data_IF_644833588282
#
_entry.id   IF_644833588282
#
_cell.length_a   1.000
_cell.length_b   1.000
_cell.length_c   1.000
_cell.angle_alpha   90.00
_cell.angle_beta   90.00
_cell.angle_gamma   90.00
#
_symmetry.space_group_name_H-M   'P 1'
#
loop_
_entity.id
_entity.type
_entity.pdbx_description
1 polymer ?
#
# COMPACT_ATOMS: atom_id res chain seq x y z
N UNK A 1 30.48 15.27 9.15
CA UNK A 1 29.57 16.05 9.63
C UNK A 1 28.71 17.06 9.63
N UNK A 2 27.34 16.76 9.15
CA UNK A 2 26.82 17.60 8.79
C UNK A 2 25.95 18.97 9.93
N UNK A 3 26.06 19.88 9.62
CA UNK A 3 25.85 20.80 10.43
C UNK A 3 24.59 20.65 11.22
N UNK A 4 24.14 21.25 12.51
CA UNK A 4 22.43 21.39 12.97
C UNK A 4 21.81 22.19 12.04
N UNK A 5 22.00 23.13 11.28
CA UNK A 5 21.54 23.79 10.46
C UNK A 5 21.55 23.32 8.76
N UNK A 6 22.11 21.95 8.28
CA UNK A 6 22.01 21.12 7.37
C UNK A 6 21.17 20.13 7.66
N UNK A 7 20.83 20.07 8.72
CA UNK A 7 20.36 18.91 9.27
C UNK A 7 18.32 19.38 8.89
N UNK A 8 17.92 20.83 9.56
CA UNK A 8 16.76 21.21 9.40
C UNK A 8 16.84 21.85 8.23
N UNK A 9 17.35 21.92 7.17
CA UNK A 9 17.39 22.40 5.58
C UNK A 9 16.52 20.91 5.19
N UNK A 10 17.30 19.41 5.53
CA UNK A 10 17.17 18.60 4.64
C UNK A 10 15.83 17.84 5.25
N UNK A 11 15.73 17.90 6.47
CA UNK A 11 13.88 17.53 7.08
C UNK A 11 12.77 18.47 6.20
N UNK A 12 13.11 19.94 6.31
CA UNK A 12 12.34 20.77 5.28
C UNK A 12 12.15 20.33 4.00
N UNK A 13 13.11 19.75 3.30
CA UNK A 13 13.06 19.65 1.89
C UNK A 13 12.14 18.06 2.06
N UNK A 14 12.63 16.90 2.70
CA UNK A 14 11.68 15.86 2.77
C UNK A 14 10.00 16.50 2.82
N UNK A 15 9.66 17.35 4.09
CA UNK A 15 8.26 17.78 4.57
C UNK A 15 8.29 18.51 3.13
N UNK A 16 8.71 19.08 2.76
CA UNK A 16 7.64 20.38 1.18
C UNK A 16 7.78 19.18 0.07
N UNK A 17 8.64 18.07 -0.31
CA UNK A 17 8.26 16.91 -0.99
C UNK A 17 7.48 16.34 -1.04
N UNK A 18 7.04 15.64 0.72
CA UNK A 18 5.75 14.96 1.15
C UNK A 18 4.40 15.85 1.04
N UNK A 19 4.48 17.35 1.19
CA UNK A 19 3.21 17.91 0.47
C UNK A 19 3.31 18.20 -0.80
N UNK A 20 4.05 18.65 -1.38
CA UNK A 20 4.01 18.44 -2.57
C UNK A 20 3.38 17.22 -3.56
N UNK A 21 4.04 16.01 -3.14
CA UNK A 21 3.06 14.57 -3.77
C UNK A 21 1.97 14.80 -2.93
N UNK A 22 1.03 14.73 -1.93
CA UNK A 22 0.20 14.02 -1.41
C UNK A 22 -0.99 15.60 -2.30
N UNK A 23 -0.93 16.52 -2.85
CA UNK A 23 -1.40 17.77 -3.55
C UNK A 23 -1.27 17.02 -5.07
N UNK A 24 -0.07 16.80 -5.49
CA UNK A 24 0.35 15.68 -6.58
C UNK A 24 -1.08 14.87 -6.90
N UNK A 25 -1.37 13.93 -5.81
CA UNK A 25 -2.17 12.76 -5.55
C UNK A 25 -3.15 12.95 -6.14
N UNK A 26 -4.18 14.20 -4.94
CA UNK A 26 -5.10 14.68 -4.92
C UNK A 26 -5.58 15.03 -6.19
N UNK A 27 -4.61 16.14 -6.87
CA UNK A 27 -4.85 16.36 -8.28
C UNK A 27 -4.52 15.66 -9.22
N UNK A 28 -4.16 13.95 -9.12
CA UNK A 28 -4.60 13.34 -10.26
C UNK A 28 -5.63 12.44 -10.06
N UNK A 29 -5.89 12.11 -9.07
CA UNK A 29 -7.52 11.45 -8.32
C UNK A 29 -8.39 11.61 -9.33
N UNK A 30 -9.40 11.00 -10.25
CA UNK A 30 -10.01 11.56 -10.74
C UNK A 30 -9.88 11.98 -12.31
N UNK A 31 -8.58 12.38 -12.66
CA UNK A 31 -8.07 12.54 -13.83
C UNK A 31 -6.85 11.12 -14.32
N UNK A 32 -6.32 10.68 -13.26
CA UNK A 32 -5.90 9.28 -13.35
C UNK A 32 -5.97 8.09 -12.91
N UNK A 33 -5.54 7.23 -12.82
CA UNK A 33 -5.54 6.34 -11.94
C UNK A 33 -3.77 5.97 -11.21
N UNK A 34 -3.73 7.20 -10.07
CA UNK A 34 -2.67 7.34 -9.43
C UNK A 34 -1.59 6.54 -8.11
N UNK A 35 -1.69 5.36 -8.94
CA UNK A 35 -0.82 4.53 -7.87
C UNK A 35 0.65 4.61 -7.40
N UNK A 36 1.26 5.36 -8.64
CA UNK A 36 2.43 5.74 -8.23
C UNK A 36 2.37 6.95 -7.04
N UNK A 37 1.81 7.86 -7.65
CA UNK A 37 1.31 9.40 -6.53
C UNK A 37 0.98 9.08 -4.76
N UNK A 38 0.38 7.57 -5.14
CA UNK A 38 -0.37 6.96 -3.96
C UNK A 38 0.90 6.38 -2.90
N UNK A 39 1.83 5.95 -3.74
CA UNK A 39 3.00 5.36 -2.86
C UNK A 39 3.46 6.22 -2.65
N UNK A 40 3.89 7.37 -3.38
CA UNK A 40 5.01 8.35 -2.96
C UNK A 40 4.51 9.06 -1.57
N UNK A 41 3.27 9.38 -1.86
CA UNK A 41 2.47 9.92 -0.79
C UNK A 41 2.33 8.87 0.59
N UNK A 42 2.58 7.82 0.48
CA UNK A 42 2.30 7.07 1.56
C UNK A 42 3.49 6.98 2.12
N UNK A 43 4.47 6.69 1.19
CA UNK A 43 5.73 6.88 1.65
C UNK A 43 6.21 8.03 2.40
N UNK A 44 6.44 9.43 1.73
CA UNK A 44 7.10 10.91 2.47
C UNK A 44 6.09 10.56 4.37
N UNK A 45 4.46 9.79 4.03
CA UNK A 45 3.86 10.00 5.04
C UNK A 45 4.77 8.88 6.13
N UNK A 46 5.20 7.70 5.80
CA UNK A 46 5.07 7.07 6.69
C UNK A 46 7.20 7.02 7.05
N UNK A 47 7.78 7.77 6.11
CA UNK A 47 9.39 7.68 6.26
C UNK A 47 9.89 9.03 6.38
N UNK A 48 9.07 10.13 6.33
CA UNK A 48 9.30 11.44 6.48
C UNK A 48 8.91 12.45 7.60
N UNK A 49 7.15 12.42 7.34
CA UNK A 49 6.24 12.83 8.59
C UNK A 49 6.00 11.91 9.80
N UNK A 50 6.15 10.83 9.63
CA UNK A 50 6.16 9.91 11.23
C UNK A 50 7.43 10.42 11.64
N UNK A 51 8.28 10.18 11.53
CA UNK A 51 9.85 10.38 11.82
C UNK A 51 9.77 11.59 12.13
N UNK A 52 9.50 12.51 12.24
CA UNK A 52 9.10 13.90 12.27
C UNK A 52 8.47 14.54 13.00
N UNK A 53 7.71 13.80 13.38
CA UNK A 53 6.56 14.13 14.35
C UNK A 53 6.94 13.09 15.72
N UNK A 54 7.58 12.29 15.63
CA UNK A 54 8.54 11.17 16.60
C UNK A 54 9.42 12.17 17.29
N UNK A 55 10.27 12.70 16.04
CA UNK A 55 11.58 13.10 16.82
C UNK A 55 10.84 14.82 17.71
N UNK A 56 9.40 15.07 17.72
CA UNK A 56 9.37 16.43 17.89
C UNK A 56 8.51 16.11 19.44
N UNK A 57 8.55 14.44 19.54
CA UNK A 57 7.02 14.42 20.60
C UNK A 57 8.64 13.91 21.98
N UNK A 58 7.56 14.92 22.51
CA UNK A 58 8.29 14.19 24.49
C UNK A 58 8.31 13.12 24.68
N UNK A 59 7.16 12.25 23.78
CA UNK A 59 6.74 10.84 24.67
C UNK A 59 7.03 9.76 23.65
N UNK A 60 7.74 9.12 24.01
CA UNK A 60 9.25 7.81 23.10
C UNK A 60 7.74 6.76 23.75
N UNK A 61 7.53 6.13 22.50
CA UNK A 61 6.86 4.58 23.16
C UNK A 61 8.36 3.84 23.22
N UNK A 62 8.36 2.90 24.45
CA UNK A 62 9.54 1.99 24.86
C UNK A 62 9.98 1.37 23.75
N UNK A 63 9.37 1.19 22.52
CA UNK A 63 10.12 -0.33 21.59
C UNK A 63 9.82 0.49 20.10
N UNK A 64 8.90 1.70 20.13
CA UNK A 64 8.52 2.48 18.52
C UNK A 64 9.03 3.82 18.44
N UNK A 65 10.49 3.55 18.81
CA UNK A 65 11.25 5.11 19.00
C UNK A 65 12.47 5.64 17.83
N UNK A 66 12.78 6.30 17.15
CA UNK A 66 13.81 6.76 16.72
C UNK A 66 14.66 6.06 17.23
N UNK A 67 15.78 5.89 16.70
CA UNK A 67 16.69 4.94 17.28
C UNK A 67 18.51 5.53 16.87
N UNK A 68 18.12 6.69 15.82
CA UNK A 68 19.26 7.67 15.56
C UNK A 68 18.72 9.13 15.96
N UNK A 69 19.92 9.71 15.44
CA UNK A 69 19.37 11.36 15.62
C UNK A 69 18.59 11.55 14.01
N UNK A 70 17.77 12.75 14.51
CA UNK A 70 16.80 13.00 13.54
C UNK A 70 17.87 13.86 12.27
N UNK A 71 19.27 14.42 12.64
CA UNK A 71 19.91 14.46 11.61
C UNK A 71 20.71 13.59 10.66
N UNK A 72 21.33 12.06 11.68
CA UNK A 72 21.20 11.11 10.90
C UNK A 72 20.43 10.12 10.28
N UNK A 73 18.81 10.56 10.61
CA UNK A 73 18.03 9.51 10.00
C UNK A 73 17.77 10.56 8.99
N UNK A 74 17.69 11.69 8.43
CA UNK A 74 17.11 12.57 7.31
C UNK A 74 18.11 12.51 6.33
N UNK A 75 19.58 12.68 6.71
CA UNK A 75 20.46 12.76 5.74
C UNK A 75 20.43 11.68 4.91
N UNK A 76 20.45 10.55 4.91
CA UNK A 76 20.22 8.82 4.49
C UNK A 76 18.60 8.90 4.19
N UNK A 77 17.71 9.78 4.92
CA UNK A 77 16.62 8.54 4.21
C UNK A 77 15.13 9.92 2.96
N UNK A 78 16.19 11.31 3.39
CA UNK A 78 15.36 12.07 2.54
C UNK A 78 15.73 11.92 0.94
N UNK A 79 17.12 12.41 0.45
CA UNK A 79 17.94 12.32 -0.43
C UNK A 79 17.63 10.23 -1.50
N UNK A 80 17.21 9.63 -0.41
CA UNK A 80 17.06 8.26 -1.36
C UNK A 80 15.37 8.89 -1.70
N UNK A 81 14.82 9.60 -0.67
CA UNK A 81 13.30 8.87 -0.97
C UNK A 81 13.02 10.46 -2.15
N UNK A 82 13.46 11.45 -2.24
CA UNK A 82 13.75 12.15 -3.65
C UNK A 82 14.14 11.91 -4.52
N UNK A 83 15.17 11.07 -4.56
CA UNK A 83 15.16 10.50 -6.05
C UNK A 83 14.60 9.38 -6.59
N UNK A 84 13.94 8.80 -5.25
CA UNK A 84 12.81 7.98 -5.58
C UNK A 84 12.36 8.60 -6.13
N UNK A 85 11.49 9.40 -5.75
CA UNK A 85 10.21 10.27 -6.19
C UNK A 85 9.86 10.74 -7.36
N UNK A 86 11.64 11.36 -8.00
CA UNK A 86 11.95 12.09 -9.06
C UNK A 86 11.97 10.51 -9.73
N UNK A 87 12.71 9.75 -9.93
CA UNK A 87 12.53 8.71 -10.71
C UNK A 87 11.51 7.72 -11.16
N UNK A 88 10.78 7.84 -10.38
CA UNK A 88 9.31 7.13 -10.34
C UNK A 88 8.26 7.77 -11.16
N UNK A 89 8.20 9.75 -10.77
CA UNK A 89 8.19 10.34 -12.07
C UNK A 89 8.31 10.84 -13.09
N UNK A 90 9.58 10.73 -13.37
CA UNK A 90 10.49 10.94 -14.92
C UNK A 90 9.73 10.50 -16.06
N UNK A 91 9.60 9.09 -15.78
CA UNK A 91 8.91 8.31 -16.98
C UNK A 91 7.78 7.94 -16.97
N UNK A 92 6.59 8.40 -16.21
CA UNK A 92 5.52 8.36 -16.13
C UNK A 92 5.29 9.10 -17.43
N UNK A 93 4.45 8.38 -18.16
CA UNK A 93 3.35 9.00 -20.09
C UNK A 93 2.69 9.59 -19.83
N UNK A 94 2.67 10.92 -20.37
CA UNK A 94 1.68 11.59 -20.52
C UNK A 94 0.38 10.71 -20.96
N UNK A 95 -0.83 10.41 -20.61
CA UNK A 95 -1.59 9.85 -21.03
C UNK A 95 -2.91 10.75 -20.89
N UNK A 96 -3.47 10.94 -21.98
CA UNK A 96 -5.29 11.25 -22.37
C UNK A 96 -5.66 10.77 -21.83
N UNK A 97 -6.09 10.83 -20.35
CA UNK A 97 -7.44 10.14 -20.05
C UNK A 97 -8.41 10.10 -20.23
N UNK A 98 -9.20 11.11 -21.02
CA UNK A 98 -10.37 12.03 -21.68
C UNK A 98 -10.26 10.19 -22.71
N UNK A 99 -9.12 10.82 -23.91
CA UNK A 99 -9.81 9.17 -24.94
C UNK A 99 -9.37 8.37 -24.37
N UNK A 100 -8.56 7.85 -23.27
CA UNK A 100 -8.56 6.53 -22.83
C UNK A 100 -10.24 6.21 -22.08
N UNK A 101 -10.35 7.12 -21.33
CA UNK A 101 -11.76 6.58 -20.35
C UNK A 101 -13.36 6.42 -21.82
N UNK A 102 -13.03 7.11 -22.77
CA UNK A 102 -13.61 6.72 -23.55
C UNK A 102 -13.43 5.79 -24.29
N UNK A 103 -12.54 5.54 -24.58
CA UNK A 103 -11.67 3.92 -25.20
C UNK A 103 -12.42 2.50 -24.19
N UNK A 104 -12.07 3.29 -23.05
CA UNK A 104 -12.52 2.10 -21.97
C UNK A 104 -14.16 2.08 -21.90
N UNK A 105 -14.54 3.14 -22.20
CA UNK A 105 -16.05 3.09 -21.83
C UNK A 105 -16.46 2.53 -23.41
N UNK A 106 -16.51 2.73 -24.51
CA UNK A 106 -16.80 2.37 -25.31
C UNK A 106 -16.34 0.56 -25.72
N UNK A 107 -15.22 -0.08 -25.54
CA UNK A 107 -14.84 -1.03 -25.18
C UNK A 107 -15.67 -2.08 -24.13
N UNK A 108 -15.91 -1.70 -22.58
CA UNK A 108 -17.14 -2.03 -22.18
C UNK A 108 -18.70 -2.13 -22.25
N UNK A 109 -19.13 -1.36 -23.30
CA UNK A 109 -20.28 -1.61 -23.50
C UNK A 109 -20.04 -2.37 -24.87
N UNK A 110 -18.82 -2.72 -25.60
CA UNK A 110 -19.25 -3.90 -26.66
C UNK A 110 -19.00 -5.12 -26.33
N UNK A 111 -18.26 -5.42 -24.98
CA UNK A 111 -18.12 -6.45 -24.35
C UNK A 111 -19.33 -6.86 -23.64
N UNK A 112 -20.37 -6.55 -23.14
CA UNK A 112 -21.61 -6.18 -22.23
C UNK A 112 -21.07 -6.41 -20.35
N UNK A 113 -22.04 -6.19 -19.52
CA UNK A 113 -22.33 -6.50 -18.74
C UNK A 113 -21.64 -7.73 -17.95
N UNK A 114 -21.54 -9.00 -18.86
CA UNK A 114 -21.50 -10.08 -18.26
C UNK A 114 -19.66 -10.77 -17.94
N UNK A 115 -18.83 -9.83 -18.56
CA UNK A 115 -17.76 -9.90 -18.11
C UNK A 115 -17.29 -9.21 -16.58
N UNK A 116 -17.54 -7.94 -16.75
CA UNK A 116 -17.61 -7.46 -14.89
C UNK A 116 -18.14 -8.31 -13.89
N UNK A 117 -19.68 -8.77 -14.37
CA UNK A 117 -19.92 -9.93 -13.50
C UNK A 117 -19.27 -10.91 -13.17
N UNK A 118 -18.81 -12.03 -14.28
CA UNK A 118 -17.97 -12.90 -14.35
C UNK A 118 -16.78 -12.49 -12.89
N UNK A 119 -16.00 -11.64 -13.42
CA UNK A 119 -14.94 -11.29 -12.51
C UNK A 119 -15.30 -10.97 -10.83
N UNK A 120 -16.18 -10.48 -10.80
CA UNK A 120 -16.43 -10.22 -9.78
C UNK A 120 -16.96 -11.52 -8.76
N UNK A 121 -17.83 -12.49 -9.67
CA UNK A 121 -18.19 -14.11 -8.95
C UNK A 121 -16.97 -14.56 -8.82
N UNK A 122 -16.19 -14.46 -9.81
CA UNK A 122 -14.84 -15.17 -9.85
C UNK A 122 -13.92 -14.60 -8.77
N UNK A 123 -13.93 -13.55 -8.60
CA UNK A 123 -13.27 -12.80 -7.25
C UNK A 123 -13.99 -13.37 -6.17
N UNK A 124 -15.25 -13.48 -5.81
CA UNK A 124 -15.79 -14.21 -4.62
C UNK A 124 -15.54 -15.35 -4.18
N UNK A 125 -16.07 -16.07 -5.44
CA UNK A 125 -15.12 -17.83 -5.31
C UNK A 125 -14.08 -17.92 -4.75
N UNK A 126 -12.79 -17.20 -5.82
CA UNK A 126 -11.61 -17.21 -5.05
C UNK A 126 -11.20 -16.79 -3.84
N UNK A 127 -11.97 -15.66 -3.09
CA UNK A 127 -11.58 -15.32 -1.66
C UNK A 127 -11.98 -16.21 -1.13
N UNK A 128 -13.48 -17.62 -1.16
CA UNK A 128 -13.20 -18.28 -0.09
C UNK A 128 -12.54 -19.80 -0.06
N UNK A 129 -12.61 -19.85 -1.49
CA UNK A 129 -11.58 -21.21 -1.64
C UNK A 129 -9.95 -21.44 -1.09
N UNK A 130 -9.37 -19.94 -1.46
CA UNK A 130 -8.30 -19.42 -0.75
C UNK A 130 -7.62 -20.13 0.25
N UNK A 131 -9.29 -20.61 1.39
CA UNK A 131 -8.79 -20.77 2.90
C UNK A 131 -8.36 -22.08 2.70
N UNK A 132 -8.77 -23.12 1.74
CA UNK A 132 -8.43 -24.61 1.88
C UNK A 132 -7.16 -24.65 1.16
N UNK A 133 -6.36 -23.96 0.37
CA UNK A 133 -5.40 -24.13 -0.50
C UNK A 133 -3.68 -24.18 0.19
N UNK A 134 -3.03 -25.29 0.20
CA UNK A 134 -1.63 -24.76 0.43
C UNK A 134 -1.29 -23.33 0.03
N UNK A 135 -0.10 -23.02 0.70
CA UNK A 135 0.48 -21.47 0.66
C UNK A 135 0.96 -21.14 -1.10
N UNK A 136 1.23 -21.92 -1.56
CA UNK A 136 1.92 -21.26 -3.16
C UNK A 136 0.38 -21.35 -3.72
N UNK A 137 -0.59 -22.52 -3.71
CA UNK A 137 -1.47 -22.08 -4.55
C UNK A 137 -2.99 -20.81 -3.97
N UNK A 138 -2.50 -20.56 -2.56
CA UNK A 138 -3.38 -19.19 -1.55
C UNK A 138 -3.02 -18.11 -2.59
N UNK A 139 -1.62 -17.98 -2.90
CA UNK A 139 -1.34 -16.65 -3.39
C UNK A 139 -2.05 -16.26 -5.19
N UNK A 140 -2.25 -17.14 -5.61
CA UNK A 140 -2.97 -17.50 -6.97
C UNK A 140 -4.10 -16.63 -6.49
N UNK A 141 -4.97 -17.78 -5.66
CA UNK A 141 -6.67 -16.98 -5.84
C UNK A 141 -6.52 -16.26 -4.85
N UNK A 142 -5.20 -15.42 -4.00
CA UNK A 142 -5.34 -14.18 -3.67
C UNK A 142 -5.88 -13.09 -4.70
N UNK A 143 -4.72 -13.02 -5.70
CA UNK A 143 -4.60 -12.45 -6.68
C UNK A 143 -6.37 -13.04 -7.39
N UNK A 144 -6.84 -13.70 -7.96
CA UNK A 144 -8.00 -13.97 -8.24
C UNK A 144 -9.02 -13.48 -7.55
N UNK A 145 -8.99 -13.17 -6.38
CA UNK A 145 -9.99 -12.83 -5.11
C UNK A 145 -10.09 -11.37 -5.41
N UNK A 146 -8.91 -10.88 -5.76
CA UNK A 146 -9.04 -9.29 -5.60
C UNK A 146 -10.03 -9.04 -7.61
N UNK A 147 -10.29 -9.68 -8.53
CA UNK A 147 -10.92 -9.96 -9.88
C UNK A 147 -12.50 -9.17 -9.56
N UNK A 148 -12.79 -9.14 -7.88
CA UNK A 148 -13.86 -8.41 -7.47
C UNK A 148 -13.85 -6.83 -7.81
N UNK A 149 -12.92 -6.53 -7.32
CA UNK A 149 -12.81 -4.56 -7.30
C UNK A 149 -12.42 -4.24 -9.03
N UNK A 150 -12.02 -5.32 -9.67
CA UNK A 150 -11.59 -4.91 -10.92
C UNK A 150 -13.24 -5.30 -11.65
N UNK A 151 -13.51 -6.37 -11.51
CA UNK A 151 -15.21 -6.21 -11.96
C UNK A 151 -16.18 -5.30 -11.35
N UNK A 152 -15.84 -4.41 -10.13
CA UNK A 152 -16.71 -3.18 -9.87
C UNK A 152 -16.66 -2.08 -10.98
N UNK A 153 -15.24 -2.09 -10.77
CA UNK A 153 -14.20 -0.99 -11.50
C UNK A 153 -14.62 -1.25 -13.21
N UNK A 154 -14.89 -2.23 -13.62
CA UNK A 154 -15.73 -2.59 -15.05
C UNK A 154 -16.71 -1.89 -15.27
N UNK A 155 -17.47 -2.20 -14.22
CA UNK A 155 -19.20 -2.19 -13.99
C UNK A 155 -19.06 -0.48 -13.88
N UNK A 156 -18.57 0.20 -13.30
CA UNK A 156 -18.68 1.96 -13.44
C UNK A 156 -18.70 2.68 -14.84
N UNK A 157 -17.67 1.69 -15.57
CA UNK A 157 -17.73 2.40 -17.20
C UNK A 157 -18.50 1.41 -18.17
N UNK A 158 -19.15 0.82 -17.57
CA UNK A 158 -21.17 -0.14 -18.21
C UNK A 158 -22.03 0.67 -18.33
N UNK A 159 -22.96 0.82 -18.64
CA UNK A 159 -24.16 1.05 -18.72
C UNK A 159 -25.27 0.82 -17.36
N UNK A 160 -24.64 -0.30 -17.04
CA UNK A 160 -25.33 -0.84 -15.70
C UNK A 160 -26.39 -0.22 -14.79
N UNK A 161 -27.60 -0.39 -14.46
CA UNK A 161 -28.06 0.95 -13.28
C UNK A 161 -27.73 0.72 -12.54
N UNK A 162 -27.27 -0.80 -12.11
CA UNK A 162 -26.87 -1.26 -10.82
C UNK A 162 -25.49 -1.21 -10.43
N UNK A 163 -24.87 -0.69 -11.39
CA UNK A 163 -23.08 -0.44 -10.87
C UNK A 163 -22.48 0.60 -9.49
N UNK A 164 -22.71 1.79 -9.18
CA UNK A 164 -23.07 1.84 -7.70
C UNK A 164 -23.42 1.45 -6.32
N UNK A 165 -24.46 0.71 -6.61
CA UNK A 165 -25.16 -0.95 -5.69
C UNK A 165 -24.56 -1.26 -5.73
N UNK A 166 -23.80 -2.21 -6.51
CA UNK A 166 -22.80 -3.18 -6.95
C UNK A 166 -21.30 -2.41 -6.05
N UNK A 167 -21.02 -1.26 -6.68
CA UNK A 167 -19.44 -0.76 -5.94
C UNK A 167 -19.42 -0.65 -3.96
N UNK A 168 -20.97 -0.07 -3.83
CA UNK A 168 -20.94 -0.27 -2.19
C UNK A 168 -21.07 -1.40 -1.98
N UNK A 169 -22.00 -2.83 -2.58
CA UNK A 169 -21.90 -3.85 -1.69
C UNK A 169 -20.26 -4.52 -1.97
N UNK A 170 -19.61 -4.16 -3.02
CA UNK A 170 -17.97 -4.46 -2.59
C UNK A 170 -17.31 -3.77 -1.98
N UNK A 171 -17.26 -3.09 -1.40
CA UNK A 171 -16.79 -2.15 -0.69
C UNK A 171 -17.16 -2.29 0.62
N UNK A 172 -18.77 -2.22 1.23
CA UNK A 172 -19.38 -2.93 2.48
C UNK A 172 -19.00 -4.32 2.87
N UNK A 173 -19.04 -5.68 1.61
CA UNK A 173 -18.36 -6.60 1.91
C UNK A 173 -17.14 -7.31 2.33
N UNK A 174 -16.37 -5.96 1.91
CA UNK A 174 -14.86 -5.89 2.51
C UNK A 174 -14.31 -5.39 3.70
N UNK A 175 -15.15 -4.62 4.16
CA UNK A 175 -15.25 -4.00 5.39
C UNK A 175 -15.68 -4.79 6.52
N UNK A 176 -16.71 -5.42 6.03
CA UNK A 176 -17.52 -6.70 6.75
C UNK A 176 -16.19 -7.72 7.45
N UNK A 177 -15.58 -8.18 5.64
CA UNK A 177 -14.41 -9.29 5.83
C UNK A 177 -13.18 -8.35 6.90
N UNK A 178 -12.93 -6.98 7.22
CA UNK A 178 -12.31 -6.48 7.67
C UNK A 178 -12.32 -6.57 8.73
N UNK A 179 -13.44 -6.14 9.46
CA UNK A 179 -13.82 -5.92 10.92
C UNK A 179 -13.66 -7.51 11.44
N UNK A 180 -14.25 -8.73 10.55
CA UNK A 180 -14.26 -10.17 10.93
C UNK A 180 -12.58 -10.89 11.23
N UNK A 181 -11.94 -9.94 10.42
CA UNK A 181 -10.54 -10.22 10.34
C UNK A 181 -9.68 -9.41 11.30
N UNK A 182 -10.25 -8.55 11.67
CA UNK A 182 -9.67 -7.11 12.29
C UNK A 182 -8.01 -6.76 11.40
N UNK A 183 -8.43 -7.04 10.30
CA UNK A 183 -7.62 -6.68 9.13
C UNK A 183 -8.26 -5.30 8.23
N UNK A 184 -7.66 -4.29 8.25
CA UNK A 184 -8.00 -2.81 7.51
C UNK A 184 -7.25 -3.02 6.56
N UNK A 185 -6.20 -3.08 6.13
CA UNK A 185 -5.31 -3.01 5.20
C UNK A 185 -5.82 -2.86 3.58
N UNK A 186 -6.43 -4.34 3.11
CA UNK A 186 -6.96 -4.11 1.84
C UNK A 186 -8.32 -3.33 1.63
N UNK A 187 -9.16 -2.90 2.61
CA UNK A 187 -10.41 -2.51 2.69
C UNK A 187 -9.80 -0.73 2.50
N UNK A 188 -8.37 -0.40 3.11
CA UNK A 188 -8.59 1.05 3.13
C UNK A 188 -7.86 1.37 1.21
N UNK A 189 -7.17 -0.02 1.16
CA UNK A 189 -6.12 0.23 -0.31
C UNK A 189 -7.04 0.45 -1.44
N UNK A 190 -8.14 -1.05 -1.48
CA UNK A 190 -9.02 -0.78 -2.49
C UNK A 190 -10.18 0.39 -2.61
N UNK A 191 -10.24 0.78 -1.36
CA UNK A 191 -11.38 2.17 -0.89
C UNK A 191 -11.02 3.40 -1.67
N UNK A 192 -9.37 3.68 -1.62
CA UNK A 192 -8.99 4.66 -1.90
C UNK A 192 -8.82 4.21 -4.19
N UNK A 193 -8.43 3.87 -4.14
CA UNK A 193 -8.18 2.94 -5.63
C UNK A 193 -9.08 2.82 -6.40
N UNK A 194 -10.53 2.31 -5.92
CA UNK A 194 -11.70 2.34 -6.80
C UNK A 194 -12.49 4.01 -6.36
N UNK A 195 -12.17 4.30 -4.79
CA UNK A 195 -12.58 5.83 -5.17
C UNK A 195 -11.61 6.84 -6.52
N UNK A 196 -11.04 5.99 -6.80
CA UNK A 196 -9.89 6.85 -8.07
C UNK A 196 -10.53 6.64 -9.03
N UNK A 197 -10.99 5.47 -9.18
CA UNK A 197 -11.88 5.04 -10.96
C UNK A 197 -13.21 5.69 -10.71
N UNK A 198 -13.98 5.35 -9.39
CA UNK A 198 -15.11 6.48 -9.63
C UNK A 198 -15.18 8.27 -9.49
N UNK A 199 -14.06 8.82 -8.97
CA UNK A 199 -13.67 9.98 -9.39
C UNK A 199 -13.11 10.48 -10.85
N UNK A 200 -13.10 9.43 -11.54
CA UNK A 200 -12.91 9.38 -12.76
C UNK A 200 -14.04 9.46 -13.64
N UNK A 201 -15.00 8.66 -13.27
CA UNK A 201 -16.35 8.15 -13.82
C UNK A 201 -17.48 9.86 -13.34
N UNK A 202 -16.69 9.91 -12.57
CA UNK A 202 -17.81 11.53 -11.65
C UNK A 202 -17.25 13.34 -12.22
N UNK A 203 -16.29 12.75 -12.98
CA UNK A 203 -15.51 14.20 -13.23
C UNK A 203 -14.82 15.19 -12.20
N UNK A 204 -14.89 14.60 -11.00
CA UNK A 204 -14.86 15.26 -9.75
C UNK A 204 -13.67 16.96 -9.71
N UNK A 205 -14.41 17.58 -9.51
CA UNK A 205 -13.64 19.19 -9.31
C UNK A 205 -12.18 18.62 -8.08
N UNK A 206 -11.33 19.44 -7.77
CA UNK A 206 -10.27 19.14 -6.70
C UNK A 206 -10.53 19.42 -5.38
N UNK A 207 -11.42 20.99 -5.27
CA UNK A 207 -12.63 20.54 -3.90
C UNK A 207 -12.81 19.25 -3.15
N UNK A 208 -13.63 18.86 -4.14
CA UNK A 208 -14.76 17.87 -3.85
C UNK A 208 -13.71 16.67 -3.38
N UNK A 209 -12.54 16.26 -4.15
CA UNK A 209 -11.41 15.22 -4.09
C UNK A 209 -10.84 15.67 -2.90
N UNK A 210 -10.37 16.40 -2.47
CA UNK A 210 -9.43 16.70 -1.20
C UNK A 210 -10.34 16.82 -0.04
N UNK A 211 -11.57 17.35 0.36
CA UNK A 211 -13.04 16.92 1.15
C UNK A 211 -13.03 15.67 1.48
N UNK A 212 -12.93 14.78 0.06
CA UNK A 212 -13.41 13.14 0.39
C UNK A 212 -11.87 12.40 0.51
N UNK A 213 -10.90 12.56 0.61
CA UNK A 213 -9.76 12.27 1.13
C UNK A 213 -9.38 12.71 2.06
N UNK A 214 -9.99 13.76 3.21
CA UNK A 214 -9.48 14.39 4.20
C UNK A 214 -10.66 13.38 4.97
N UNK A 215 -12.05 13.07 4.73
CA UNK A 215 -13.08 12.57 5.37
C UNK A 215 -12.67 11.21 5.46
N UNK A 216 -12.13 10.50 4.28
CA UNK A 216 -11.10 9.37 4.15
C UNK A 216 -10.40 8.85 4.87
N UNK A 217 -9.43 9.94 5.42
CA UNK A 217 -8.17 9.93 5.99
C UNK A 217 -9.03 9.79 7.78
N UNK A 218 -10.12 10.53 8.02
CA UNK A 218 -10.34 10.59 9.38
C UNK A 218 -11.46 9.32 9.78
N UNK A 219 -11.62 8.77 8.47
CA UNK A 219 -12.54 7.42 8.97
C UNK A 219 -11.02 6.53 8.91
N UNK A 220 -10.14 6.68 8.68
CA UNK A 220 -9.09 5.59 8.99
C UNK A 220 -8.57 5.83 10.16
N UNK A 221 -8.71 7.20 11.00
CA UNK A 221 -8.00 7.46 12.19
C UNK A 221 -9.22 6.86 12.94
N UNK A 222 -10.82 6.73 12.49
CA UNK A 222 -11.16 6.39 13.77
C UNK A 222 -11.21 4.72 14.05
N UNK A 223 -11.25 4.50 12.86
CA UNK A 223 -10.98 2.68 12.84
C UNK A 223 -9.53 2.08 13.10
N UNK A 224 -8.45 2.93 13.48
CA UNK A 224 -7.34 2.71 13.84
C UNK A 224 -7.67 2.98 15.41
N UNK A 225 -7.82 3.89 15.58
CA UNK A 225 -7.71 4.41 17.31
C UNK A 225 -8.83 3.01 17.98
N UNK A 226 -9.95 2.60 17.58
CA UNK A 226 -10.70 1.25 18.36
C UNK A 226 -10.13 -0.04 18.12
N UNK A 227 -9.55 -0.06 16.97
CA UNK A 227 -8.67 -1.38 16.46
C UNK A 227 -7.80 -1.95 17.63
N UNK A 228 -7.43 -0.96 18.58
CA UNK A 228 -6.32 -1.78 19.66
C UNK A 228 -7.78 -2.63 20.65
N UNK A 229 -8.04 -1.58 21.22
CA UNK A 229 -9.80 -2.26 22.08
C UNK A 229 -10.30 -3.45 21.19
N UNK A 230 -10.70 -3.29 20.45
CA UNK A 230 -11.56 -4.16 19.76
C UNK A 230 -10.82 -5.58 19.71
N UNK A 231 -9.45 -5.39 19.24
CA UNK A 231 -8.33 -7.02 19.06
C UNK A 231 -7.96 -7.26 20.56
N UNK A 232 -8.14 -6.41 21.61
CA UNK A 232 -8.11 -7.31 23.11
C UNK A 232 -9.12 -7.62 23.50
N UNK A 233 -10.47 -7.47 23.40
CA UNK A 233 -11.84 -8.50 23.64
C UNK A 233 -12.21 -9.75 22.92
N UNK A 234 -11.31 -9.48 21.41
CA UNK A 234 -11.94 -10.71 20.53
C UNK A 234 -10.22 -11.91 20.90
N UNK A 235 -9.48 -11.11 21.22
CA UNK A 235 -8.43 -12.34 21.17
C UNK A 235 -8.02 -12.86 22.50
N UNK A 236 -8.58 -12.19 23.49
CA UNK A 236 -8.58 -12.93 24.71
C UNK A 236 -10.02 -13.60 25.05
N UNK A 237 -10.50 -13.93 24.30
CA UNK A 237 -11.76 -14.90 24.27
C UNK A 237 -12.88 -14.70 25.11
N UNK A 238 -12.84 -13.51 25.38
CA UNK A 238 -14.17 -12.74 26.34
C UNK A 238 -15.27 -12.47 25.71
N UNK A 239 -14.84 -12.24 23.88
CA UNK A 239 -16.61 -11.73 22.95
C UNK A 239 -16.93 -13.10 22.30
N UNK A 240 -18.09 -13.65 22.94
CA UNK A 240 -18.90 -14.40 22.02
C UNK A 240 -19.92 -14.00 21.49
N UNK A 241 -20.43 -12.32 21.28
CA UNK A 241 -21.24 -11.89 20.63
C UNK A 241 -20.89 -11.58 19.16
N UNK A 242 -21.72 -10.59 18.80
CA UNK A 242 -21.67 -10.49 17.28
C UNK A 242 -20.52 -9.37 17.01
N UNK A 243 -19.33 -9.61 16.40
CA UNK A 243 -18.16 -8.74 16.15
C UNK A 243 -18.35 -7.63 15.30
N UNK A 244 -19.66 -7.33 14.66
CA UNK A 244 -19.59 -6.25 14.06
C UNK A 244 -20.45 -5.30 14.84
N UNK A 245 -21.57 -5.68 15.94
CA UNK A 245 -21.96 -4.84 16.74
C UNK A 245 -20.77 -4.21 17.92
N UNK A 246 -19.84 -5.11 18.28
CA UNK A 246 -19.12 -4.97 19.20
C UNK A 246 -18.30 -3.37 18.47
N UNK A 247 -17.77 -3.68 17.40
CA UNK A 247 -17.01 -2.97 16.54
C UNK A 247 -17.72 -1.63 16.44
N UNK A 248 -19.29 -1.54 16.34
CA UNK A 248 -19.94 -0.33 15.51
C UNK A 248 -20.21 0.30 17.16
N UNK A 249 -19.98 -0.41 18.40
CA UNK A 249 -20.43 0.09 19.53
C UNK A 249 -19.11 1.03 20.26
N UNK A 250 -17.69 0.44 19.77
CA UNK A 250 -16.28 0.99 20.34
C UNK A 250 -16.44 2.78 19.22
N UNK A 251 -16.95 2.59 17.85
CA UNK A 251 -16.73 3.29 17.50
C UNK A 251 -17.94 4.26 17.80
N UNK A 252 -19.14 4.41 18.04
CA UNK A 252 -19.98 5.69 18.58
C UNK A 252 -19.58 5.77 19.75
N UNK A 253 -18.89 5.20 20.75
CA UNK A 253 -18.24 5.48 22.06
C UNK A 253 -17.30 6.13 21.92
N UNK A 254 -16.13 6.29 20.62
CA UNK A 254 -14.91 6.95 21.07
C UNK A 254 -15.54 8.22 20.13
N UNK A 255 -16.52 8.28 19.16
CA UNK A 255 -17.11 9.62 18.83
C UNK A 255 -17.97 10.33 19.73
N UNK A 256 -19.23 9.74 20.18
CA UNK A 256 -19.74 10.39 21.25
C UNK A 256 -18.84 10.96 22.85
N UNK A 257 -17.57 10.62 22.77
CA UNK A 257 -16.78 11.20 23.86
C UNK A 257 -17.02 10.73 25.11
N UNK A 258 -18.12 9.41 24.84
CA UNK A 258 -17.95 8.91 25.91
C UNK A 258 -16.56 8.21 26.74
N UNK A 259 -15.74 8.09 25.67
CA UNK A 259 -14.27 7.47 26.19
C UNK A 259 -13.24 8.73 26.86
N UNK A 260 -12.90 9.26 28.00
CA UNK A 260 -11.83 9.54 28.32
C UNK A 260 -12.41 11.12 28.52
N UNK A 261 -13.16 11.59 29.34
CA UNK A 261 -13.01 12.98 29.49
C UNK A 261 -11.28 13.31 31.31
N UNK A 262 -10.08 13.13 30.77
CA UNK A 262 -9.05 13.95 31.26
C UNK A 262 -8.43 14.81 29.92
N UNK A 263 -8.74 16.17 30.57
CA UNK A 263 -7.79 17.21 30.03
C UNK A 263 -6.34 17.49 29.64
N UNK A 264 -5.74 17.52 28.70
CA UNK A 264 -4.85 18.70 28.21
C UNK A 264 -3.91 17.66 28.65
N UNK A 265 -3.68 16.13 29.28
CA UNK A 265 -2.24 15.33 29.50
C UNK A 265 -2.74 14.14 28.09
N UNK A 266 -3.64 13.84 27.40
CA UNK A 266 -4.58 13.09 26.87
C UNK A 266 -3.85 13.40 25.70
N UNK A 267 -3.97 14.75 24.89
CA UNK A 267 -3.49 14.66 23.65
C UNK A 267 -2.07 14.55 22.99
N UNK A 268 -1.26 15.06 23.70
CA UNK A 268 0.51 14.41 22.97
C UNK A 268 0.32 12.67 22.99
N UNK A 269 -0.41 12.19 24.04
CA UNK A 269 -0.21 10.43 24.19
C UNK A 269 -0.62 9.76 23.21
N UNK A 270 -2.07 10.52 22.75
CA UNK A 270 -3.60 10.27 21.68
C UNK A 270 -1.99 10.42 20.24
N UNK A 271 -1.68 11.36 20.09
CA UNK A 271 -0.60 12.03 18.69
C UNK A 271 0.62 10.74 18.75
N UNK A 272 0.76 10.58 20.00
CA UNK A 272 2.30 9.24 19.97
C UNK A 272 1.51 8.12 19.75
N UNK A 273 0.46 7.62 20.18
CA UNK A 273 0.27 6.60 20.01
C UNK A 273 -0.28 6.07 18.11
N UNK A 274 -0.78 7.11 17.75
CA UNK A 274 -1.01 7.68 16.33
C UNK A 274 0.15 7.80 15.44
N UNK A 275 0.84 8.59 15.78
CA UNK A 275 2.14 8.54 14.85
C UNK A 275 3.50 7.03 14.99
N UNK A 276 2.97 6.35 16.28
CA UNK A 276 3.62 4.82 16.42
C UNK A 276 3.25 3.95 14.92
N UNK A 277 1.78 4.20 14.56
CA UNK A 277 1.52 3.50 13.15
C UNK A 277 1.65 3.99 11.96
N UNK A 278 1.49 5.42 11.68
CA UNK A 278 2.29 6.19 10.83
C UNK A 278 3.43 5.87 10.66
N UNK A 279 3.98 6.24 11.42
CA UNK A 279 5.78 5.94 11.40
C UNK A 279 6.52 4.66 11.24
N UNK A 280 6.85 4.88 10.09
CA UNK A 280 7.24 3.26 9.74
C UNK A 280 9.01 3.61 9.61
N UNK A 281 9.61 4.28 9.69
CA UNK A 281 10.92 5.52 9.99
C UNK A 281 11.81 4.82 11.14
N UNK A 282 10.82 4.41 12.04
CA UNK A 282 11.45 4.25 13.20
C UNK A 282 12.23 2.55 12.99
N UNK A 283 11.87 1.83 11.53
CA UNK A 283 12.45 0.38 11.44
C UNK A 283 13.47 0.98 11.03
N UNK A 284 13.54 1.83 9.98
CA UNK A 284 14.40 2.13 9.12
C UNK A 284 16.15 2.84 10.31
N UNK A 285 15.31 3.65 11.44
CA UNK A 285 16.11 4.10 11.88
C UNK A 285 17.12 3.21 12.91
N UNK A 286 16.19 2.05 13.18
CA UNK A 286 16.80 0.84 13.75
C UNK A 286 18.13 0.32 13.30
N UNK A 287 17.51 -0.16 11.45
CA UNK A 287 18.73 -0.63 10.66
C UNK A 287 20.07 0.07 10.50
N UNK A 288 19.76 1.50 10.51
CA UNK A 288 20.81 2.82 10.91
C UNK A 288 21.75 2.37 11.91
N UNK A 289 21.15 2.39 13.27
CA UNK A 289 21.78 1.94 14.24
C UNK A 289 22.70 0.63 14.24
N UNK A 290 22.00 -0.22 13.41
CA UNK A 290 22.43 -1.87 14.16
C UNK A 290 23.68 -2.11 12.94
N UNK A 291 23.09 -1.73 11.88
CA UNK A 291 24.21 -2.12 10.34
C UNK A 291 25.12 -0.38 9.91
N UNK A 292 26.11 -0.94 10.05
CA UNK A 292 27.00 -1.61 10.20
C UNK A 292 28.01 -2.21 11.27
N UNK A 293 27.11 -1.39 12.30
CA UNK A 293 27.73 -1.44 13.66
C UNK A 293 28.18 -2.43 14.45
N UNK A 294 26.99 -3.52 14.10
CA UNK A 294 26.80 -4.95 14.65
C UNK A 294 26.49 -5.98 14.00
N UNK A 295 25.98 -5.60 12.76
CA UNK A 295 25.46 -6.22 12.04
C UNK A 295 26.25 -5.95 10.62
N UNK A 296 26.87 -6.69 10.09
CA UNK A 296 27.82 -5.78 8.42
C UNK A 296 26.45 -5.81 7.06
N UNK A 297 27.24 -5.30 6.08
CA UNK A 297 26.25 -4.49 5.04
C UNK A 297 26.00 -6.33 4.35
N UNK A 298 24.66 -6.28 4.09
CA UNK A 298 24.72 -7.64 3.42
C UNK A 298 25.21 -7.36 1.72
N UNK A 299 25.73 -6.43 1.20
CA UNK A 299 26.47 -6.58 0.26
C UNK A 299 25.07 -7.27 -1.31
N UNK A 300 23.90 -6.78 -1.23
CA UNK A 300 23.09 -7.44 -2.14
C UNK A 300 22.47 -8.71 -1.84
N UNK A 301 23.27 -9.31 -1.09
CA UNK A 301 22.10 -10.91 -0.92
C UNK A 301 20.76 -11.05 -0.50
N UNK A 302 19.94 -10.24 -0.10
CA UNK A 302 18.45 -9.98 0.05
C UNK A 302 17.83 -8.87 -1.00
N UNK A 303 18.60 -8.58 -2.28
CA UNK A 303 18.31 -8.07 -3.11
C UNK A 303 18.20 -9.42 -4.46
N UNK A 304 19.30 -9.80 -4.50
CA UNK A 304 19.23 -11.20 -5.20
C UNK A 304 18.08 -12.37 -4.66
N UNK A 305 18.16 -12.46 -3.61
CA UNK A 305 17.06 -13.52 -3.28
C UNK A 305 15.71 -12.63 -3.90
N UNK A 306 15.46 -11.70 -3.45
CA UNK A 306 14.44 -10.70 -4.19
C UNK A 306 13.76 -11.60 -5.73
N UNK A 307 14.99 -10.87 -6.55
CA UNK A 307 14.87 -11.28 -7.84
C UNK A 307 14.62 -12.35 -7.96
N UNK A 308 15.48 -13.71 -7.65
CA UNK A 308 15.29 -14.80 -7.70
C UNK A 308 14.07 -15.65 -7.07
N UNK A 309 13.94 -15.07 -6.06
CA UNK A 309 12.47 -15.33 -5.88
C UNK A 309 10.83 -15.31 -6.32
N UNK A 310 11.26 -13.49 -7.06
CA UNK A 310 9.72 -13.11 -8.00
C UNK A 310 9.60 -13.94 -8.93
N UNK A 311 10.89 -14.16 -9.84
CA UNK A 311 10.77 -15.10 -11.26
C UNK A 311 10.67 -16.65 -11.28
N UNK A 312 11.06 -17.29 -9.96
CA UNK A 312 11.19 -18.57 -10.16
C UNK A 312 9.75 -19.08 -9.46
N UNK A 313 9.06 -19.78 -10.53
CA UNK A 313 7.51 -20.76 -9.56
C UNK A 313 8.05 -21.52 -8.53
N UNK A 314 7.49 -21.09 -7.25
CA UNK A 314 7.46 -22.35 -6.14
C UNK A 314 7.57 -24.13 -5.82
N UNK A 315 7.14 -24.04 -7.29
CA UNK A 315 7.49 -25.90 -7.09
C UNK A 315 8.76 -26.18 -7.91
N UNK A 316 9.65 -25.00 -8.26
CA UNK A 316 11.38 -25.65 -8.26
C UNK A 316 11.61 -25.00 -7.17
N UNK A 317 11.62 -24.22 -6.55
CA UNK A 317 12.55 -23.77 -5.54
C UNK A 317 11.70 -23.77 -3.81
N UNK A 318 11.08 -25.43 -3.37
CA UNK A 318 10.84 -25.98 -2.74
C UNK A 318 11.40 -25.34 -1.01
N UNK A 319 13.02 -24.90 -1.14
CA UNK A 319 13.26 -24.46 0.04
C UNK A 319 13.87 -23.30 0.35
N UNK A 320 12.70 -22.60 -0.26
CA UNK A 320 12.79 -21.15 0.40
C UNK A 320 12.65 -21.05 1.64
N UNK A 321 13.97 -20.59 1.91
CA UNK A 321 13.92 -19.98 3.81
C UNK A 321 12.36 -19.73 4.17
N UNK A 322 12.26 -19.72 5.48
CA UNK A 322 10.91 -18.73 5.75
C UNK A 322 11.48 -17.42 5.89
N UNK A 323 12.40 -16.86 5.05
CA UNK A 323 13.74 -15.78 5.49
C UNK A 323 12.47 -14.38 4.59
N UNK A 324 11.33 -14.65 4.89
CA UNK A 324 10.54 -13.28 4.12
C UNK A 324 10.32 -12.47 5.54
N UNK A 325 10.24 -11.00 5.44
CA UNK A 325 10.08 -10.39 6.13
C UNK A 325 10.68 -10.17 8.04
N UNK A 326 10.38 -11.55 8.86
CA UNK A 326 10.79 -11.68 10.05
C UNK A 326 12.05 -11.78 10.48
N UNK A 327 12.74 -12.47 9.46
CA UNK A 327 14.23 -12.89 9.52
C UNK A 327 14.71 -11.31 9.41
N UNK A 328 14.95 -10.75 8.22
CA UNK A 328 15.65 -9.96 7.83
C UNK A 328 15.40 -9.09 8.69
N UNK A 329 14.36 -8.28 9.49
CA UNK A 329 13.72 -7.21 10.24
C UNK A 329 14.82 -7.92 11.35
N UNK A 330 14.70 -8.79 12.02
CA UNK A 330 15.53 -9.11 13.42
C UNK A 330 17.05 -9.26 13.00
N UNK A 331 17.17 -9.65 11.64
CA UNK A 331 18.83 -9.50 11.49
C UNK A 331 19.33 -8.11 11.68
N UNK A 332 18.74 -6.91 10.44
CA UNK A 332 19.37 -5.85 10.21
C UNK A 332 18.72 -4.77 11.47
N UNK A 333 17.26 -4.93 12.49
CA UNK A 333 17.21 -4.15 13.27
C UNK A 333 18.05 -4.24 14.52
N UNK A 334 18.53 -5.78 14.95
CA UNK A 334 18.65 -5.96 16.06
C UNK A 334 17.46 -6.09 17.23
N UNK A 335 16.16 -6.30 16.70
CA UNK A 335 15.04 -5.96 17.53
C UNK A 335 14.49 -7.50 16.99
N UNK A 336 14.36 -7.68 18.68
CA UNK A 336 13.33 -9.10 18.17
C UNK A 336 11.51 -9.39 18.44
N UNK A 337 11.07 -10.06 17.52
CA UNK A 337 9.55 -9.91 17.49
C UNK A 337 8.93 -11.13 18.19
N UNK A 338 7.41 -10.84 18.86
CA UNK A 338 7.09 -12.31 19.44
C UNK A 338 6.58 -13.13 18.41
N UNK A 339 6.11 -14.41 19.01
CA UNK A 339 6.23 -15.62 18.00
C UNK A 339 4.48 -15.03 17.44
N UNK A 340 4.56 -15.54 15.83
CA UNK A 340 3.38 -15.20 15.32
C UNK A 340 3.40 -13.48 14.56
N UNK A 341 4.36 -12.40 14.99
CA UNK A 341 4.36 -11.43 14.73
C UNK A 341 5.52 -10.82 13.58
N UNK A 342 5.38 -9.99 12.26
CA UNK A 342 6.21 -10.37 10.89
C UNK A 342 6.26 -8.53 11.01
N UNK A 343 7.41 -7.80 10.72
CA UNK A 343 7.20 -6.71 10.26
C UNK A 343 8.51 -6.62 9.19
N UNK A 344 7.98 -5.83 8.20
CA UNK A 344 8.78 -5.73 6.87
C UNK A 344 9.75 -4.41 7.21
N UNK A 345 10.97 -4.42 6.03
CA UNK A 345 12.09 -3.10 6.67
C UNK A 345 11.95 -2.31 5.88
N UNK A 346 11.04 -1.85 4.88
CA UNK A 346 11.12 -1.27 3.87
C UNK A 346 12.00 -1.54 2.79
N UNK A 347 11.15 -1.13 1.55
CA UNK A 347 12.59 -1.56 0.85
C UNK A 347 13.77 -0.51 0.99
N UNK A 348 13.51 1.26 1.37
CA UNK A 348 14.93 1.97 1.80
C UNK A 348 15.17 1.80 2.75
N UNK A 349 14.70 0.72 3.91
CA UNK A 349 15.68 -0.35 4.72
C UNK A 349 16.59 -0.77 4.20
N UNK A 350 16.00 -1.90 3.50
CA UNK A 350 16.37 -3.24 2.81
C UNK A 350 17.68 -2.33 2.12
N UNK A 351 17.47 -1.47 1.38
CA UNK A 351 18.63 -0.82 0.17
C UNK A 351 19.91 -0.42 1.18
N UNK A 352 19.48 0.55 2.13
CA UNK A 352 20.42 0.63 3.38
C UNK A 352 21.62 -0.30 4.04
N UNK A 353 20.57 -1.31 4.08
CA UNK A 353 21.28 -2.33 5.02
C UNK A 353 22.08 -3.08 4.21
N UNK A 354 21.66 -2.96 2.94
CA UNK A 354 22.79 -3.69 1.73
C UNK A 354 23.96 -2.61 1.11
N UNK A 355 23.77 -1.64 1.03
CA UNK A 355 24.77 -0.76 0.62
C UNK A 355 24.69 0.24 1.21
N UNK A 356 24.17 0.63 2.80
CA UNK A 356 24.36 1.73 2.84
C UNK A 356 23.72 2.93 2.37
N UNK A 357 24.55 4.58 2.91
CA UNK A 357 23.55 5.84 2.46
C UNK A 357 23.45 6.04 1.15
N UNK A 358 24.86 6.32 0.17
CA UNK A 358 24.71 5.97 -0.74
C UNK A 358 24.55 4.88 -2.10
N UNK A 359 24.53 4.45 -1.44
CA UNK A 359 24.07 2.97 -2.11
C UNK A 359 22.12 2.64 -2.35
N UNK A 360 22.03 3.10 -0.74
CA UNK A 360 20.18 3.33 -0.44
C UNK A 360 19.56 4.43 -1.59
N UNK A 361 20.39 5.60 -1.80
CA UNK A 361 19.97 6.47 -2.91
C UNK A 361 19.82 6.00 -4.10
N UNK A 362 21.65 5.12 -4.25
CA UNK A 362 21.43 4.63 -6.38
C UNK A 362 19.88 3.81 -6.22
N UNK A 363 20.10 2.95 -5.17
CA UNK A 363 18.99 1.66 -5.36
C UNK A 363 17.35 2.20 -5.58
N UNK A 364 17.58 3.17 -4.79
CA UNK A 364 16.04 3.65 -4.56
C UNK A 364 15.74 4.53 -5.96
N UNK A 365 16.57 5.04 -6.67
CA UNK A 365 16.41 5.61 -7.91
C UNK A 365 16.15 4.38 -9.06
N UNK A 366 17.09 4.04 -9.01
CA UNK A 366 16.56 2.39 -9.86
C UNK A 366 15.35 1.61 -9.60
N UNK A 367 15.24 1.79 -8.17
CA UNK A 367 13.61 1.42 -8.25
C UNK A 367 12.83 2.01 -8.66
N UNK A 368 12.62 2.92 -8.38
CA UNK A 368 11.65 4.36 -9.14
C UNK A 368 11.75 3.98 -10.20
N UNK A 369 12.50 3.76 -11.14
CA UNK A 369 12.88 3.89 -12.61
C UNK A 369 12.11 2.78 -13.27
N UNK A 370 12.31 1.31 -12.27
CA UNK A 370 11.84 0.38 -12.62
C UNK A 370 10.03 0.25 -12.47
N UNK A 371 9.06 0.80 -11.54
CA UNK A 371 8.12 1.57 -11.48
C UNK A 371 7.69 1.55 -12.29
N UNK A 372 8.16 2.80 -13.09
CA UNK A 372 7.91 4.02 -14.46
C UNK A 372 7.71 3.37 -15.03
N UNK A 373 8.64 2.38 -15.50
CA UNK A 373 8.89 1.66 -16.48
C UNK A 373 7.79 0.55 -16.41
N UNK A 374 7.57 -0.20 -15.61
CA UNK A 374 6.00 -1.12 -15.55
C UNK A 374 4.70 0.02 -15.98
N UNK A 375 4.79 1.13 -15.44
CA UNK A 375 3.80 1.73 -15.56
C UNK A 375 3.45 2.23 -16.91
N UNK A 376 4.55 2.38 -17.77
CA UNK A 376 4.63 2.70 -18.96
C UNK A 376 4.55 1.51 -20.12
N UNK A 377 4.76 0.60 -19.78
CA UNK A 377 4.46 -0.71 -20.14
C UNK A 377 2.89 -1.03 -20.36
N UNK A 378 2.09 -0.80 -19.48
CA UNK A 378 0.47 -1.07 -18.97
C UNK A 378 0.23 0.03 -20.00
N UNK A 379 0.82 1.84 -19.89
CA UNK A 379 0.18 2.85 -20.58
C UNK A 379 0.32 2.06 -22.38
N UNK A 380 1.19 1.87 -22.50
CA UNK A 380 1.68 0.91 -23.92
C UNK A 380 0.70 0.15 -24.46
N UNK A 381 0.20 -0.79 -23.69
CA UNK A 381 -0.37 -2.16 -23.99
C UNK A 381 -2.33 -1.55 -24.06
N UNK A 382 -2.00 -0.66 -23.46
CA UNK A 382 -3.33 0.25 -23.38
C UNK A 382 -3.95 1.16 -24.45
N UNK A 383 -3.27 1.32 -25.33
CA UNK A 383 -3.21 1.55 -27.27
C UNK A 383 -4.20 0.61 -27.47
N UNK A 384 -3.96 -0.88 -27.42
CA UNK A 384 -4.28 -1.76 -28.11
C UNK A 384 -5.54 -2.19 -27.30
N UNK A 385 -5.36 -2.14 -25.79
CA UNK A 385 -6.68 -3.20 -25.05
C UNK A 385 -6.84 -1.86 -24.03
N UNK A 386 -7.68 -1.06 -23.99
CA UNK A 386 -7.66 0.44 -22.87
C UNK A 386 -8.40 0.19 -21.45
N UNK A 387 -8.78 -1.06 -21.48
CA UNK A 387 -9.20 -1.61 -19.94
C UNK A 387 -7.89 -1.46 -19.34
N UNK A 388 -6.82 -2.36 -19.84
CA UNK A 388 -6.14 -2.98 -18.95
C UNK A 388 -5.55 -1.83 -17.84
N UNK A 389 -5.77 -0.64 -18.11
CA UNK A 389 -5.62 0.31 -16.92
C UNK A 389 -6.23 0.07 -15.89
N UNK A 390 -7.43 0.04 -15.69
CA UNK A 390 -8.23 -1.05 -14.62
C UNK A 390 -7.83 -1.68 -13.77
N UNK A 391 -6.78 -2.16 -14.52
CA UNK A 391 -5.78 -3.27 -13.63
C UNK A 391 -4.61 -2.81 -13.04
N UNK A 392 -4.48 -1.30 -13.27
CA UNK A 392 -3.26 -1.34 -12.52
C UNK A 392 -3.26 -1.11 -11.07
N UNK A 393 -4.01 -0.89 -10.28
CA UNK A 393 -4.65 -1.10 -9.09
C UNK A 393 -4.40 -2.48 -8.52
N UNK A 394 -4.36 -3.66 -9.15
CA UNK A 394 -4.02 -5.11 -8.96
C UNK A 394 -2.49 -5.06 -9.18
N UNK A 395 -1.70 -4.55 -10.01
CA UNK A 395 -0.44 -4.40 -10.13
C UNK A 395 0.44 -3.77 -9.29
N UNK A 396 -0.22 -2.74 -8.69
CA UNK A 396 1.00 -2.55 -7.40
C UNK A 396 -0.06 -2.21 -6.44
N UNK A 397 -1.08 -3.07 -6.10
CA UNK A 397 -1.24 -3.48 -4.90
C UNK A 397 -0.52 -3.44 -3.77
N UNK A 398 0.78 -4.83 -3.92
CA UNK A 398 1.39 -4.38 -2.84
C UNK A 398 2.82 -3.24 -2.97
N UNK A 399 2.85 -3.17 -4.24
CA UNK A 399 3.91 -1.95 -4.15
C UNK A 399 3.99 -0.70 -3.58
N UNK A 400 2.22 -0.32 -3.48
CA UNK A 400 1.85 1.07 -2.84
C UNK A 400 2.28 1.08 -1.30
N UNK A 401 2.55 -0.10 -0.60
CA UNK A 401 2.75 -0.37 0.35
C UNK A 401 4.32 0.08 1.06
N UNK A 402 5.17 1.47 1.72
CA UNK A 402 5.80 1.63 1.77
C UNK A 402 6.62 0.91 3.09
N UNK A 403 6.24 -0.05 3.89
CA UNK A 403 6.54 -0.29 5.01
C UNK A 403 7.10 -2.16 4.67
N UNK A 404 7.35 -2.40 3.57
CA UNK A 404 7.00 -3.85 2.97
C UNK A 404 8.55 -3.86 2.26
N UNK A 405 9.23 -5.17 2.65
CA UNK A 405 10.66 -5.43 1.79
C UNK A 405 10.61 -5.79 0.31
N UNK A 406 11.55 -5.79 -0.27
CA UNK A 406 11.53 -5.70 -1.77
C UNK A 406 11.08 -7.24 -2.09
N UNK A 407 11.69 -8.02 -1.69
CA UNK A 407 11.22 -9.51 -2.14
C UNK A 407 9.20 -9.67 -2.13
N UNK A 408 8.66 -8.76 -1.25
CA UNK A 408 6.94 -9.21 -1.22
C UNK A 408 6.19 -8.19 -2.11
N UNK A 409 7.03 -7.00 -2.39
CA UNK A 409 6.53 -6.09 -3.27
C UNK A 409 6.87 -6.38 -4.76
N UNK A 410 7.69 -6.90 -5.19
CA UNK A 410 9.06 -7.66 -6.53
C UNK A 410 8.10 -8.79 -6.74
N UNK A 411 7.51 -9.79 -5.94
CA UNK A 411 6.80 -11.05 -5.98
C UNK A 411 5.63 -10.66 -6.41
N UNK A 412 5.15 -10.10 -5.84
CA UNK A 412 3.59 -9.14 -5.99
C UNK A 412 3.62 -8.92 -7.59
N UNK A 413 4.34 -7.66 -7.76
CA UNK A 413 4.35 -6.82 -9.29
C UNK A 413 4.66 -8.41 -10.46
N UNK A 414 5.88 -9.04 -10.19
CA UNK A 414 6.07 -9.68 -11.30
C UNK A 414 4.58 -11.15 -11.44
N UNK A 415 4.03 -11.50 -10.33
CA UNK A 415 3.34 -12.47 -10.28
C UNK A 415 2.10 -11.25 -10.91
N UNK A 416 1.28 -10.54 -10.02
CA UNK A 416 0.44 -9.83 -10.44
C UNK A 416 -0.10 -9.95 -12.09
N UNK A 417 1.12 -8.99 -13.10
CA UNK A 417 1.65 -9.05 -14.11
C UNK A 417 1.40 -9.99 -15.00
N UNK A 418 1.90 -11.32 -14.34
CA UNK A 418 1.88 -12.71 -15.06
C UNK A 418 0.49 -12.91 -15.26
N UNK A 419 -0.17 -12.86 -14.08
CA UNK A 419 -1.61 -13.02 -14.13
C UNK A 419 -2.88 -12.43 -14.87
N UNK A 420 -2.65 -11.79 -14.90
CA UNK A 420 -2.93 -9.85 -16.09
C UNK A 420 -2.87 -10.66 -17.73
N UNK A 421 -1.87 -11.20 -17.71
CA UNK A 421 -1.39 -11.31 -19.13
C UNK A 421 -2.25 -12.45 -19.20
N UNK A 422 -1.76 -13.95 -18.78
CA UNK A 422 -2.32 -14.85 -18.62
C UNK A 422 -4.10 -14.64 -18.85
N UNK A 423 -4.84 -13.91 -18.11
CA UNK A 423 -6.09 -13.84 -18.07
C UNK A 423 -6.16 -13.04 -19.62
N UNK A 424 -5.24 -12.11 -19.91
CA UNK A 424 -6.05 -11.48 -21.12
C UNK A 424 -5.70 -12.34 -22.41
N UNK A 425 -4.45 -13.48 -22.42
CA UNK A 425 -3.94 -14.48 -23.18
C UNK A 425 -5.16 -15.55 -23.03
N UNK A 426 -5.86 -15.52 -22.51
CA UNK A 426 -7.01 -16.91 -22.11
C UNK A 426 -8.55 -16.23 -23.01
N UNK A 427 -8.78 -15.02 -22.08
CA UNK A 427 -9.78 -14.64 -23.01
C UNK A 427 -9.73 -14.45 -24.53
N UNK A 428 -8.98 -13.96 -25.06
CA UNK A 428 -8.65 -13.90 -26.37
C UNK A 428 -8.50 -15.18 -27.29
N UNK A 429 -7.72 -16.10 -26.55
CA UNK A 429 -7.42 -17.24 -27.06
C UNK A 429 -8.73 -18.60 -27.31
N UNK A 430 -9.06 -18.59 -25.79
CA UNK A 430 -9.89 -19.90 -25.60
C UNK A 430 -11.28 -19.17 -25.33
N UNK A 431 -11.58 -17.84 -25.42
CA UNK A 431 -13.37 -17.02 -24.91
C UNK A 431 -13.74 -16.70 -26.51
N UNK A 432 -12.72 -16.12 -26.99
CA UNK A 432 -12.50 -15.06 -28.27
C UNK A 432 -13.00 -13.77 -27.78
N UNK A 433 -13.11 -13.26 -26.75
CA UNK A 433 -13.87 -12.08 -26.05
C UNK A 433 -11.97 -11.51 -25.74
N UNK A 434 -12.24 -10.09 -26.60
CA UNK A 434 -11.35 -8.63 -25.64
C UNK A 434 -11.70 -7.99 -24.26
N UNK A 435 -11.09 -8.55 -23.21
CA UNK A 435 -11.21 -7.66 -22.39
C UNK A 435 -10.50 -6.78 -21.88
#
# INVERSE_FOLDING_TARGET
MLTMQDATVTTAVGLGTTAFLAVLFIDRIGNNIPVIELLLTIAGLQWIVGPYIDYQSSTHHFKYFMYVSEAEYMSVVVPAFLIFSISALILLPKVDYETKFQAIKVHVQQVGDKIPWALILIGFIALYVQKSLPPALAFIFFLLSNLRFIGAGYLLFSESKNKWIVLAGVIALTLFSSIQTSMFHDFFLWGILLFSIAALQLRMPFLSKAVLVITGIAVVFIIQSVKEQYRAQIWQGEYDGDKLELFTSLVMDNISGSVGTEETASSEAEISQVNVRLNQGWIISAIINNVPQKEPFAGGETIEEAFYASLLPRFISPTKKEAGGRENFMRFTGLRLAKGTSMGTSVIGEAYANYGAWGSIVFMGLWGLMLAFTFRKVVEISEENPTVLLWLPLIFLQVVKAETELVVVLNHLVKASILIFGIYWLSRKVFKVQI
#
